data_IF_164027634495
#
_entry.id   IF_164027634495
#
_cell.length_a   1.000
_cell.length_b   1.000
_cell.length_c   1.000
_cell.angle_alpha   90.00
_cell.angle_beta   90.00
_cell.angle_gamma   90.00
#
_symmetry.space_group_name_H-M   'P 1'
#
loop_
_entity.id
_entity.type
_entity.pdbx_description
1 polymer ?
#
# COMPACT_ATOMS: atom_id res chain seq x y z
N UNK A 1 -3.23 8.79 14.00
CA UNK A 1 -3.76 9.66 13.80
C UNK A 1 -3.40 10.58 12.98
N UNK A 2 -2.53 10.38 12.24
CA UNK A 2 -2.57 11.39 10.75
C UNK A 2 -3.01 10.44 9.64
N UNK A 3 -3.16 9.11 9.05
CA UNK A 3 -4.05 8.90 8.12
C UNK A 3 -5.36 8.03 8.38
N UNK A 4 -6.73 8.22 7.94
CA UNK A 4 -7.62 7.39 8.14
C UNK A 4 -8.00 6.31 7.79
N UNK A 5 -7.07 6.28 6.22
CA UNK A 5 -7.17 4.90 5.74
C UNK A 5 -5.81 3.93 5.22
N UNK A 6 -6.07 2.98 4.88
CA UNK A 6 -4.62 2.23 4.66
C UNK A 6 -4.64 2.56 3.18
N UNK A 7 -5.58 3.25 2.45
CA UNK A 7 -5.15 3.59 1.27
C UNK A 7 -4.19 4.73 1.32
N UNK A 8 -4.35 5.93 2.37
CA UNK A 8 -3.52 7.19 2.55
C UNK A 8 -2.53 6.91 3.26
N UNK A 9 -2.11 5.51 4.17
CA UNK A 9 -0.90 5.05 4.93
C UNK A 9 0.01 4.81 3.77
N UNK A 10 -0.47 4.18 2.76
CA UNK A 10 -0.10 3.44 1.65
C UNK A 10 0.37 4.42 0.90
N UNK A 11 -0.09 5.23 0.56
CA UNK A 11 0.41 6.06 -0.57
C UNK A 11 1.40 7.52 -0.04
N UNK A 12 1.20 7.68 1.39
CA UNK A 12 2.28 8.18 2.52
C UNK A 12 3.61 7.18 2.36
N UNK A 13 3.77 6.10 2.55
CA UNK A 13 4.92 5.38 2.95
C UNK A 13 5.52 5.60 1.19
N UNK A 14 4.65 5.37 0.23
CA UNK A 14 5.49 5.45 -0.89
C UNK A 14 5.68 7.04 -1.72
N UNK A 15 5.29 8.02 -1.08
CA UNK A 15 5.56 9.67 -0.94
C UNK A 15 5.15 9.89 -2.63
N UNK A 16 4.51 8.94 -3.24
CA UNK A 16 3.54 9.24 -4.69
C UNK A 16 2.53 8.35 -4.88
N UNK A 17 1.77 8.82 -5.80
CA UNK A 17 0.70 7.93 -6.20
C UNK A 17 1.42 6.27 -6.84
N UNK A 18 1.27 5.50 -6.46
CA UNK A 18 1.58 3.96 -6.54
C UNK A 18 1.30 3.45 -8.20
N UNK A 19 1.69 2.67 -9.10
CA UNK A 19 1.33 2.39 -10.33
C UNK A 19 1.17 0.76 -9.46
N UNK A 20 0.34 -0.29 -10.35
CA UNK A 20 0.38 -1.45 -10.30
C UNK A 20 1.62 -2.28 -9.98
N UNK A 21 1.46 -3.50 -9.06
CA UNK A 21 2.73 -4.08 -8.65
C UNK A 21 3.35 -3.57 -8.10
N UNK A 22 3.63 -2.58 -7.72
CA UNK A 22 4.78 -1.71 -6.45
C UNK A 22 4.27 -1.97 -5.11
N UNK A 23 5.37 -2.23 -4.40
CA UNK A 23 5.05 -3.00 -3.26
C UNK A 23 6.21 -1.82 -2.40
N UNK A 24 5.36 -2.00 -1.14
CA UNK A 24 5.63 -0.68 0.13
C UNK A 24 5.71 -2.03 1.38
N UNK A 25 6.98 -1.83 2.57
CA UNK A 25 6.39 -2.69 3.49
C UNK A 25 6.36 -2.05 4.55
N UNK A 26 5.42 -1.63 5.59
CA UNK A 26 5.20 -0.79 6.01
C UNK A 26 4.68 -2.03 7.58
N UNK A 27 5.34 -2.22 8.61
CA UNK A 27 5.68 -2.94 10.10
C UNK A 27 6.04 -4.27 9.49
N UNK A 28 5.11 -4.84 10.16
CA UNK A 28 5.15 -6.74 9.69
C UNK A 28 4.80 -6.84 8.17
N UNK A 29 3.84 -6.10 7.49
CA UNK A 29 3.49 -6.26 5.81
C UNK A 29 3.89 -5.66 4.91
N UNK A 30 3.57 -6.81 3.56
CA UNK A 30 3.85 -6.22 2.43
C UNK A 30 2.54 -5.84 1.83
N UNK A 31 2.68 -4.81 1.53
CA UNK A 31 1.77 -3.78 0.48
C UNK A 31 1.81 -4.50 -1.00
N UNK A 32 1.26 -5.39 -1.95
CA UNK A 32 1.50 -5.10 -3.47
C UNK A 32 -0.14 -4.16 -3.71
N UNK A 33 0.51 -3.60 -5.33
CA UNK A 33 -0.80 -2.39 -5.45
C UNK A 33 -1.38 -3.62 -6.81
N UNK A 34 -2.70 -3.93 -6.49
CA UNK A 34 -3.31 -4.52 -7.34
C UNK A 34 -3.95 -3.60 -8.79
N UNK A 35 -4.66 -2.83 -8.07
CA UNK A 35 -4.95 -1.86 -8.89
C UNK A 35 -4.86 -0.44 -8.64
N UNK A 36 -4.98 0.50 -9.34
CA UNK A 36 -4.52 2.29 -8.93
C UNK A 36 -5.01 3.00 -10.41
N UNK A 37 -5.40 4.11 -9.75
CA UNK A 37 -5.82 5.17 -11.11
C UNK A 37 -5.15 6.49 -10.55
N UNK A 38 -5.32 7.44 -11.95
CA UNK A 38 -4.76 8.56 -11.26
C UNK A 38 -5.11 9.17 -10.37
N UNK A 39 -6.09 8.81 -9.20
CA UNK A 39 -5.93 9.60 -7.99
C UNK A 39 -5.98 9.14 -6.98
N UNK A 40 -5.86 7.40 -6.74
CA UNK A 40 -6.41 6.86 -5.94
C UNK A 40 -5.63 4.99 -5.95
N UNK A 41 -5.48 4.24 -5.22
CA UNK A 41 -5.51 2.99 -4.74
C UNK A 41 -7.10 2.62 -5.12
N UNK A 42 -7.40 0.96 -5.95
CA UNK A 42 -8.44 0.90 -5.49
C UNK A 42 -8.34 -0.62 -4.88
N UNK A 43 -7.42 -1.40 -5.15
CA UNK A 43 -7.00 -2.82 -4.67
C UNK A 43 -5.62 -2.82 -4.16
N UNK A 44 -5.36 -3.77 -3.15
CA UNK A 44 -4.09 -3.78 -2.83
C UNK A 44 -4.52 -5.28 -2.25
N UNK A 45 -3.14 -6.27 -2.01
CA UNK A 45 -2.83 -7.07 -1.38
C UNK A 45 -1.81 -7.17 -0.37
N UNK A 46 -2.54 -7.25 0.71
CA UNK A 46 -2.01 -7.21 1.65
C UNK A 46 -0.93 -8.68 2.46
N UNK A 47 0.18 -8.91 2.80
CA UNK A 47 0.75 -10.21 2.97
C UNK A 47 1.70 -9.96 4.47
N UNK A 48 0.96 -10.84 5.64
CA UNK A 48 2.93 -10.99 6.62
C UNK A 48 3.70 -11.06 6.13
N UNK A 49 4.90 -10.39 6.27
CA UNK A 49 6.37 -10.62 6.06
C UNK A 49 7.04 -11.77 6.42
N UNK A 50 6.77 -12.23 8.18
CA UNK A 50 7.29 -13.33 8.40
C UNK A 50 5.44 -13.68 8.48
N UNK A 51 5.66 -14.66 7.59
CA UNK A 51 4.71 -16.09 7.93
C UNK A 51 5.57 -17.34 8.58
N UNK A 52 5.56 -17.63 9.19
CA UNK A 52 6.30 -19.17 9.79
C UNK A 52 6.17 -20.16 8.43
#
# INVERSE_FOLDING_TARGET
DEFDTVGGLVMNAFGHLPKRNEITEIGAYRFRILSADSRRIHLLRVTPISRP
#
